data_IF_919201963759
#
_entry.id   IF_919201963759
#
_cell.length_a   1.000
_cell.length_b   1.000
_cell.length_c   1.000
_cell.angle_alpha   90.00
_cell.angle_beta   90.00
_cell.angle_gamma   90.00
#
_symmetry.space_group_name_H-M   'P 1'
#
loop_
_entity.id
_entity.type
_entity.pdbx_description
1 polymer ?
#
# COMPACT_ATOMS: atom_id res chain seq x y z
N UNK A 1 -4.91 -8.99 14.40
CA UNK A 1 -4.61 -10.09 13.57
C UNK A 1 -3.31 -11.17 14.32
N UNK A 2 -4.34 -12.22 13.94
CA UNK A 2 -3.76 -13.55 14.37
C UNK A 2 -3.47 -14.71 13.40
N UNK A 3 -2.12 -14.96 13.36
CA UNK A 3 -1.80 -16.04 12.66
C UNK A 3 -1.65 -17.37 13.14
N UNK A 4 -2.05 -18.45 12.68
CA UNK A 4 -2.03 -19.81 13.51
C UNK A 4 -0.89 -20.39 12.68
N UNK A 5 -0.26 -21.79 12.96
CA UNK A 5 0.88 -22.09 12.60
C UNK A 5 1.03 -23.07 11.59
N UNK A 6 -0.45 -22.93 11.06
CA UNK A 6 -0.33 -23.93 9.86
C UNK A 6 -0.06 -23.76 8.16
N UNK A 7 0.71 -22.35 7.93
CA UNK A 7 0.86 -21.54 7.08
C UNK A 7 0.26 -20.92 6.30
N UNK A 8 0.43 -19.83 5.65
CA UNK A 8 -0.66 -18.69 5.03
C UNK A 8 -1.66 -19.18 4.54
N UNK A 9 -2.75 -19.09 4.45
CA UNK A 9 -3.37 -19.40 4.15
C UNK A 9 -4.33 -18.25 3.14
N UNK A 10 -4.02 -17.80 2.47
CA UNK A 10 -4.62 -16.33 1.64
C UNK A 10 -6.45 -16.14 2.42
N UNK A 11 -6.54 -15.13 3.43
CA UNK A 11 -7.63 -14.68 4.19
C UNK A 11 -8.05 -14.18 2.98
N UNK A 12 -9.20 -14.09 2.33
CA UNK A 12 -9.79 -13.45 1.14
C UNK A 12 -9.97 -11.84 1.27
N UNK A 13 -9.26 -11.20 2.47
CA UNK A 13 -9.75 -10.01 2.51
C UNK A 13 -8.62 -9.24 3.74
N UNK A 14 -7.67 -9.34 3.12
CA UNK A 14 -6.92 -7.63 3.68
C UNK A 14 -7.08 -6.62 3.78
N UNK A 15 -8.15 -6.00 4.64
CA UNK A 15 -8.78 -4.69 4.61
C UNK A 15 -7.41 -4.04 5.35
N UNK A 16 -6.79 -3.01 4.92
CA UNK A 16 -6.41 -2.30 5.33
C UNK A 16 -7.54 -0.99 5.90
N UNK A 17 -8.15 -0.99 7.04
CA UNK A 17 -8.96 0.35 6.75
C UNK A 17 -8.60 1.54 7.55
N UNK A 18 -8.05 2.50 7.23
CA UNK A 18 -8.50 3.42 7.49
C UNK A 18 -9.98 4.05 6.76
N UNK A 19 -10.86 3.74 7.68
CA UNK A 19 -12.14 4.29 7.34
C UNK A 19 -12.78 4.56 6.07
N UNK A 20 -12.79 3.95 4.89
CA UNK A 20 -13.78 3.98 3.71
C UNK A 20 -12.95 4.09 2.48
N UNK A 21 -11.71 3.13 2.43
CA UNK A 21 -11.38 2.63 0.96
C UNK A 21 -11.52 1.34 1.47
N UNK A 22 -11.66 0.11 0.76
CA UNK A 22 -11.47 -1.36 0.71
C UNK A 22 -9.68 -1.48 -0.21
N UNK A 23 -8.73 -1.15 0.56
CA UNK A 23 -7.56 -1.49 -0.08
C UNK A 23 -7.31 -3.07 0.14
N UNK A 24 -8.29 -4.32 -1.22
CA UNK A 24 -7.82 -5.15 -1.29
C UNK A 24 -6.77 -5.77 -1.77
N UNK A 25 -5.77 -6.26 -0.93
CA UNK A 25 -4.64 -7.19 -2.43
C UNK A 25 -5.23 -8.25 -2.75
N UNK A 26 -4.94 -8.50 -4.17
CA UNK A 26 -5.22 -9.65 -4.99
C UNK A 26 -4.30 -10.74 -4.05
N UNK A 27 -5.31 -12.27 -4.46
CA UNK A 27 -4.82 -13.65 -4.02
C UNK A 27 -3.85 -13.94 -4.66
N UNK A 28 -2.55 -13.87 -4.24
CA UNK A 28 -1.45 -14.12 -4.82
C UNK A 28 -0.44 -13.07 -5.45
N UNK A 29 0.23 -12.51 -4.32
CA UNK A 29 1.19 -11.28 -5.21
C UNK A 29 2.27 -11.70 -5.76
N UNK A 30 2.31 -12.17 -6.75
CA UNK A 30 3.90 -12.35 -7.85
C UNK A 30 4.15 -11.40 -8.28
N UNK A 31 5.50 -11.51 -7.79
CA UNK A 31 6.44 -10.23 -8.61
C UNK A 31 5.77 -9.89 -10.49
N UNK A 32 5.67 -8.42 -10.67
CA UNK A 32 4.95 -7.87 -11.61
C UNK A 32 3.25 -7.98 -11.71
N UNK A 33 2.79 -8.32 -10.90
CA UNK A 33 1.19 -8.16 -10.53
C UNK A 33 1.09 -6.66 -10.56
N UNK A 34 -0.11 -5.97 -11.28
CA UNK A 34 -0.58 -5.32 -10.98
C UNK A 34 -2.06 -5.39 -10.83
N UNK A 35 -2.93 -4.46 -10.63
CA UNK A 35 -4.22 -3.86 -10.54
C UNK A 35 -4.72 -2.15 -10.17
N UNK A 36 -5.60 -2.20 -10.40
CA UNK A 36 -6.36 -0.53 -10.36
C UNK A 36 -6.63 -0.50 -9.07
N UNK A 37 -6.69 0.88 -8.64
CA UNK A 37 -7.45 1.41 -7.55
C UNK A 37 -8.15 2.73 -8.11
N UNK A 38 -9.24 2.38 -7.50
CA UNK A 38 -9.87 3.55 -7.91
C UNK A 38 -10.82 3.72 -6.33
N UNK A 39 -11.48 5.57 -5.49
CA UNK A 39 -11.37 5.27 -4.96
C UNK A 39 -12.13 6.77 -5.08
N UNK A 40 -13.70 7.14 -4.72
CA UNK A 40 -14.10 8.21 -4.66
C UNK A 40 -15.09 8.08 -3.52
N UNK A 41 -14.72 9.44 -3.10
CA UNK A 41 -15.72 9.61 -1.23
C UNK A 41 -15.83 10.85 -1.59
N UNK A 42 -17.44 10.67 -1.30
CA UNK A 42 -18.96 11.67 -1.46
C UNK A 42 -18.31 13.41 -2.36
N UNK A 43 -18.15 12.99 -3.61
CA UNK A 43 -17.88 13.39 -4.73
C UNK A 43 -16.98 14.60 -4.63
N UNK A 44 -16.37 14.63 -3.50
CA UNK A 44 -15.20 15.79 -2.78
C UNK A 44 -13.59 14.92 -3.42
N UNK A 45 -13.58 13.83 -3.37
CA UNK A 45 -12.46 13.21 -2.82
C UNK A 45 -12.58 11.88 -4.48
N UNK A 46 -12.19 12.42 -5.55
CA UNK A 46 -11.81 11.43 -6.98
C UNK A 46 -10.12 10.77 -6.51
N UNK A 47 -9.55 9.37 -6.56
CA UNK A 47 -8.39 8.93 -6.79
C UNK A 47 -8.86 7.47 -7.38
N UNK A 48 -7.73 7.66 -8.41
CA UNK A 48 -7.51 6.47 -9.69
C UNK A 48 -6.17 6.45 -9.33
N UNK A 49 -5.78 4.93 -9.42
CA UNK A 49 -4.26 4.11 -9.42
C UNK A 49 -3.85 3.23 -10.09
N UNK A 50 -2.48 2.65 -9.84
CA UNK A 50 -2.18 1.30 -10.08
C UNK A 50 -1.29 1.01 -9.06
N UNK A 51 -1.54 -0.08 -8.41
CA UNK A 51 -0.92 -0.95 -7.43
C UNK A 51 0.15 -1.83 -8.57
N UNK A 52 1.32 -2.17 -7.91
CA UNK A 52 2.17 -3.15 -8.72
C UNK A 52 2.98 -3.53 -7.59
N UNK A 53 3.06 -5.29 -7.44
CA UNK A 53 4.03 -5.94 -6.86
C UNK A 53 5.57 -5.90 -7.46
N UNK A 54 6.11 -4.86 -6.78
CA UNK A 54 7.56 -4.99 -7.73
C UNK A 54 8.69 -6.16 -7.62
N UNK A 55 8.26 -7.08 -5.94
CA UNK A 55 9.07 -8.26 -5.66
C UNK A 55 9.35 -7.87 -4.49
N UNK A 56 10.22 -9.48 -3.98
CA UNK A 56 10.64 -9.28 -2.52
C UNK A 56 12.23 -8.11 -2.50
N UNK A 57 12.08 -7.76 -1.66
CA UNK A 57 13.18 -6.67 -1.29
C UNK A 57 13.60 -6.57 0.24
N UNK A 58 14.71 -6.76 0.54
CA UNK A 58 15.17 -6.33 2.18
C UNK A 58 14.76 -4.78 2.70
N UNK A 59 13.97 -5.19 3.88
CA UNK A 59 13.68 -3.64 4.65
C UNK A 59 14.47 -3.72 5.89
N UNK A 60 15.35 -2.40 6.52
CA UNK A 60 15.53 -2.30 7.86
C UNK A 60 14.46 -1.69 8.34
N UNK A 61 14.29 -1.89 9.49
CA UNK A 61 12.96 -1.16 10.54
C UNK A 61 13.47 -1.02 11.77
N UNK A 62 13.44 -0.25 12.66
CA UNK A 62 13.97 0.58 14.09
C UNK A 62 14.00 -1.08 14.67
N UNK A 63 12.87 -1.70 14.46
CA UNK A 63 12.67 -3.37 15.26
C UNK A 63 13.28 -4.43 14.73
N UNK A 64 13.74 -4.29 13.30
CA UNK A 64 14.49 -5.61 12.49
C UNK A 64 14.71 -5.29 11.27
N UNK A 65 15.43 -6.49 10.88
CA UNK A 65 15.89 -6.50 9.30
C UNK A 65 15.29 -7.00 8.71
N UNK A 66 14.34 -7.41 7.75
CA UNK A 66 13.67 -7.88 6.85
C UNK A 66 14.29 -8.47 5.11
N UNK A 67 14.91 -9.86 4.86
CA UNK A 67 15.26 -9.86 3.67
C UNK A 67 14.11 -9.88 2.92
N UNK A 68 13.10 -10.62 2.63
CA UNK A 68 12.19 -11.05 2.21
C UNK A 68 10.96 -10.41 1.84
N UNK A 69 10.81 -8.99 2.37
CA UNK A 69 9.41 -8.25 2.21
C UNK A 69 9.23 -7.80 1.24
N UNK A 70 7.87 -8.17 1.17
CA UNK A 70 7.06 -8.07 -0.73
C UNK A 70 7.32 -6.27 -1.04
N UNK A 71 7.29 -5.69 -1.66
CA UNK A 71 7.28 -4.51 -1.91
C UNK A 71 6.26 -4.63 -2.78
N UNK A 72 5.21 -3.67 -2.43
CA UNK A 72 4.30 -3.30 -3.45
C UNK A 72 4.14 -1.36 -3.90
N UNK A 73 4.45 -0.80 -5.05
CA UNK A 73 4.33 -0.07 -5.17
C UNK A 73 2.60 0.80 -5.58
N UNK A 74 2.91 1.84 -5.22
CA UNK A 74 1.19 2.46 -5.59
C UNK A 74 1.63 4.07 -6.05
N UNK A 75 0.80 4.12 -7.20
CA UNK A 75 0.88 5.26 -7.91
C UNK A 75 -0.86 5.88 -7.99
N UNK A 76 -0.99 6.47 -7.58
CA UNK A 76 -2.42 7.20 -8.09
C UNK A 76 -2.34 8.82 -7.90
N UNK A 77 -3.71 9.05 -8.53
CA UNK A 77 -3.17 10.48 -8.86
C UNK A 77 -5.22 10.57 -8.65
N UNK A 78 -5.25 11.92 -7.90
CA UNK A 78 -6.88 12.28 -7.88
C UNK A 78 -6.67 13.95 -7.79
N UNK A 79 -7.90 14.40 -7.34
CA UNK A 79 -8.51 15.63 -7.00
C UNK A 79 -9.36 15.38 -6.04
N UNK A 80 -9.13 16.27 -4.95
CA UNK A 80 -9.59 16.82 -3.64
C UNK A 80 -10.16 18.30 -3.95
N UNK A 81 -11.46 18.55 -3.35
CA UNK A 81 -11.82 20.22 -2.89
C UNK A 81 -11.30 20.80 -4.92
N UNK A 82 -11.36 20.35 -5.74
CA UNK A 82 -10.87 20.85 -7.02
C UNK A 82 -9.41 21.05 -7.39
N UNK A 83 -8.70 20.65 -6.49
CA UNK A 83 -7.06 20.34 -6.49
C UNK A 83 -6.82 19.03 -6.61
N UNK A 84 -5.67 19.32 -8.09
CA UNK A 84 -4.98 17.75 -8.15
C UNK A 84 -3.89 17.26 -7.51
N UNK A 85 -3.75 15.95 -7.05
CA UNK A 85 -2.70 15.86 -5.79
C UNK A 85 -2.13 14.44 -7.10
N UNK A 86 -1.18 13.80 -6.95
CA UNK A 86 -0.35 12.99 -6.91
C UNK A 86 -0.13 12.08 -5.76
N UNK A 87 -0.17 10.85 -5.37
CA UNK A 87 -0.01 9.50 -4.45
C UNK A 87 1.18 8.88 -4.94
N UNK A 88 2.16 8.59 -4.64
CA UNK A 88 2.90 8.02 -4.84
C UNK A 88 3.58 6.95 -3.10
N UNK A 89 3.28 5.23 -3.36
CA UNK A 89 3.40 4.98 -2.06
C UNK A 89 4.25 3.56 -2.50
N UNK A 90 4.75 3.28 -1.43
CA UNK A 90 5.57 1.96 -1.34
C UNK A 90 4.97 1.31 -0.17
N UNK A 91 4.76 -0.42 0.03
CA UNK A 91 4.73 -0.63 1.57
C UNK A 91 5.67 -1.82 0.92
N UNK A 92 6.19 -1.93 2.65
CA UNK A 92 7.06 -3.62 2.57
C UNK A 92 5.83 -4.30 3.04
N UNK A 93 5.35 -5.81 3.04
CA UNK A 93 4.86 -6.49 3.73
C UNK A 93 5.74 -8.17 3.96
N UNK A 94 5.75 -7.92 5.17
CA UNK A 94 6.33 -9.70 5.00
C UNK A 94 5.05 -10.71 5.91
N UNK A 95 5.46 -12.37 5.35
CA UNK A 95 4.73 -12.86 5.37
C UNK A 95 4.54 -13.30 6.91
N UNK A 96 3.15 -13.46 7.17
CA UNK A 96 2.93 -13.68 8.40
C UNK A 96 2.73 -12.27 9.56
N UNK A 97 3.45 -10.76 9.13
CA UNK A 97 3.48 -10.16 10.08
C UNK A 97 2.59 -8.78 9.33
N UNK A 98 2.45 -8.47 7.88
CA UNK A 98 1.82 -7.66 7.09
C UNK A 98 2.64 -7.02 6.62
N UNK A 99 2.08 -5.06 6.72
CA UNK A 99 2.92 -4.23 6.00
C UNK A 99 4.04 -3.67 7.40
N UNK A 100 5.25 -3.66 7.45
CA UNK A 100 6.44 -3.72 8.25
C UNK A 100 7.16 -2.14 7.99
N UNK A 101 6.89 -1.69 7.03
CA UNK A 101 7.40 0.28 6.34
C UNK A 101 5.99 0.76 5.03
N UNK A 102 5.95 1.76 5.52
CA UNK A 102 5.14 2.27 4.60
C UNK A 102 5.57 3.89 4.12
N UNK A 103 5.90 4.06 2.71
CA UNK A 103 6.39 5.48 2.52
C UNK A 103 5.52 5.78 1.82
N UNK A 104 4.96 6.92 1.65
CA UNK A 104 3.92 7.50 1.24
C UNK A 104 4.50 9.49 0.76
N UNK A 105 4.01 9.37 -0.38
CA UNK A 105 4.96 10.80 -1.03
C UNK A 105 3.67 11.35 -1.54
N UNK A 106 2.82 12.33 -1.27
CA UNK A 106 1.80 13.28 -1.49
C UNK A 106 2.35 14.22 -2.18
N UNK A 107 2.04 14.60 -3.51
CA UNK A 107 2.56 15.91 -4.46
C UNK A 107 1.24 16.82 -5.00
N UNK A 108 1.19 17.59 -4.28
CA UNK A 108 -0.02 19.13 -4.17
C UNK A 108 0.79 20.29 -5.78
N UNK A 109 0.69 19.67 -6.42
CA UNK A 109 1.41 20.89 -7.33
C UNK A 109 2.80 21.08 -7.23
N UNK A 110 3.52 22.11 -6.31
CA UNK A 110 4.76 21.95 -6.18
C UNK A 110 5.44 21.61 -4.57
N UNK A 111 3.96 21.59 -4.13
CA UNK A 111 4.50 20.19 -2.72
C UNK A 111 4.73 19.08 -2.96
N UNK A 112 5.64 18.87 -2.50
CA UNK A 112 6.24 17.43 -1.90
C UNK A 112 5.86 17.00 -0.20
N UNK A 113 5.38 16.41 0.12
CA UNK A 113 5.20 15.86 1.43
C UNK A 113 5.35 14.64 1.40
N UNK A 114 6.41 14.28 1.96
CA UNK A 114 7.20 12.67 2.23
C UNK A 114 6.76 12.35 3.52
N UNK A 115 5.88 10.97 3.86
CA UNK A 115 5.49 10.22 5.06
C UNK A 115 6.28 8.83 5.55
N UNK A 116 7.20 8.60 6.12
CA UNK A 116 7.51 7.81 6.45
C UNK A 116 6.82 6.74 7.48
N UNK A 117 6.46 5.93 7.66
CA UNK A 117 5.53 4.95 9.35
C UNK A 117 6.49 3.57 8.83
N UNK A 118 7.38 3.19 10.09
CA UNK A 118 7.84 2.09 10.17
C UNK A 118 7.26 1.40 11.26
N UNK A 119 7.33 0.43 11.73
CA UNK A 119 7.06 -0.45 13.17
C UNK A 119 8.26 -0.14 13.89
#
# INVERSE_FOLDING_TARGET
FKVEKGGIRAASNATISSDQSTWELPAGLTPGKTWDIKTTADSVMKMTGTNKVVGTQAVTTPVATYNDALLITVNATGTQGGRSFKLNSKLWLVKGRGTVKTEIESIDGKNTNKIVMEE
#
